data_IF_010991547790
#
_entry.id   IF_010991547790
#
_cell.length_a   1.000
_cell.length_b   1.000
_cell.length_c   1.000
_cell.angle_alpha   90.00
_cell.angle_beta   90.00
_cell.angle_gamma   90.00
#
_symmetry.space_group_name_H-M   'P 1'
#
loop_
_entity.id
_entity.type
_entity.pdbx_description
1 polymer ?
#
# COMPACT_ATOMS: atom_id res chain seq x y z
N UNK A 1 -27.98 25.43 2.29
CA UNK A 1 -27.01 24.52 1.35
C UNK A 1 -26.22 24.26 2.14
N UNK A 2 -25.56 23.00 2.93
CA UNK A 2 -24.50 22.45 3.10
C UNK A 2 -24.87 21.33 3.39
N UNK A 3 -24.93 20.01 2.74
CA UNK A 3 -25.19 19.08 2.93
C UNK A 3 -23.46 18.29 2.67
N UNK A 4 -23.86 18.12 4.75
CA UNK A 4 -22.45 17.75 5.18
C UNK A 4 -22.49 15.78 4.59
N UNK A 5 -21.97 15.29 3.47
CA UNK A 5 -21.53 14.46 3.21
C UNK A 5 -20.77 13.51 4.16
N UNK A 6 -21.64 13.01 4.80
CA UNK A 6 -21.18 12.15 6.13
C UNK A 6 -20.28 10.84 5.53
N UNK A 7 -19.05 10.63 4.84
CA UNK A 7 -18.32 9.81 4.49
C UNK A 7 -18.57 9.19 5.33
N UNK A 8 -18.40 7.86 4.53
CA UNK A 8 -18.88 6.35 5.35
C UNK A 8 -17.67 5.64 5.37
N UNK A 9 -17.27 5.16 6.76
CA UNK A 9 -15.96 4.43 6.78
C UNK A 9 -15.74 3.17 7.19
N UNK A 10 -15.79 1.99 6.48
CA UNK A 10 -15.43 0.60 6.85
C UNK A 10 -14.63 0.81 7.85
N UNK A 11 -14.49 -0.42 8.44
CA UNK A 11 -14.10 -1.25 9.25
C UNK A 11 -12.44 -1.50 8.36
N UNK A 12 -11.80 -0.71 9.73
CA UNK A 12 -9.68 -0.91 9.14
C UNK A 12 -9.32 -2.48 9.22
N UNK A 13 -8.97 -3.01 8.05
CA UNK A 13 -7.92 -4.36 8.24
C UNK A 13 -7.07 -4.59 8.95
N UNK A 14 -7.21 -5.32 9.84
CA UNK A 14 -6.35 -5.75 10.79
C UNK A 14 -5.39 -6.93 9.99
N UNK A 15 -3.55 -7.18 10.50
CA UNK A 15 -2.90 -7.95 9.77
C UNK A 15 -3.52 -9.20 9.50
N UNK A 16 -4.46 -10.18 10.13
CA UNK A 16 -4.87 -11.20 9.91
C UNK A 16 -5.81 -11.03 8.66
N UNK A 17 -6.87 -10.19 8.48
CA UNK A 17 -7.78 -9.89 7.23
C UNK A 17 -6.56 -9.83 6.12
N UNK A 18 -5.78 -8.90 6.37
CA UNK A 18 -4.76 -8.55 5.10
C UNK A 18 -4.26 -9.70 4.92
N UNK A 19 -3.45 -10.73 5.39
CA UNK A 19 -2.97 -11.96 5.26
C UNK A 19 -4.03 -13.29 4.78
N UNK A 20 -5.28 -13.08 4.62
CA UNK A 20 -6.18 -13.46 3.71
C UNK A 20 -6.47 -13.04 2.64
N UNK A 21 -6.46 -11.77 2.20
CA UNK A 21 -6.51 -11.25 1.02
C UNK A 21 -5.48 -11.12 0.53
N UNK A 22 -4.10 -10.83 0.84
CA UNK A 22 -3.11 -10.85 -0.23
C UNK A 22 -2.30 -12.76 0.59
N UNK A 23 -1.03 -12.48 -0.98
CA UNK A 23 -0.41 -13.85 -0.78
C UNK A 23 0.36 -13.72 -0.08
N UNK A 24 1.12 -12.48 0.04
CA UNK A 24 2.41 -12.58 0.48
C UNK A 24 2.48 -12.62 1.74
N UNK A 25 3.85 -12.95 2.09
CA UNK A 25 4.28 -13.57 3.53
C UNK A 25 5.29 -13.13 4.01
N UNK A 26 6.16 -12.83 5.11
CA UNK A 26 7.37 -12.73 5.34
C UNK A 26 8.83 -13.28 4.11
N UNK A 27 9.75 -12.67 3.70
CA UNK A 27 10.10 -11.00 4.31
C UNK A 27 9.16 -9.98 3.52
N UNK A 28 8.19 -10.30 2.58
CA UNK A 28 7.71 -9.32 1.70
C UNK A 28 6.04 -8.99 1.94
N UNK A 29 5.89 -9.44 3.24
CA UNK A 29 4.50 -8.63 3.32
C UNK A 29 4.77 -7.27 3.85
N UNK A 30 4.30 -5.91 3.42
CA UNK A 30 5.00 -4.65 3.80
C UNK A 30 3.81 -3.92 3.86
N UNK A 31 2.92 -4.39 4.19
CA UNK A 31 1.58 -3.51 4.93
C UNK A 31 0.93 -4.23 6.62
N UNK A 32 1.18 -3.67 7.17
CA UNK A 32 0.77 -4.17 8.70
C UNK A 32 -1.02 -3.77 9.24
N UNK A 33 -1.45 -2.74 8.42
CA UNK A 33 -2.71 -2.53 8.79
C UNK A 33 -3.52 -1.48 7.55
N UNK A 34 -4.65 -1.46 7.35
CA UNK A 34 -5.36 -0.56 7.14
C UNK A 34 -6.74 0.14 7.41
N UNK A 35 -6.46 1.42 7.42
CA UNK A 35 -7.09 2.21 7.94
C UNK A 35 -8.03 3.06 6.90
N UNK A 36 -8.92 4.26 7.69
CA UNK A 36 -9.77 5.27 6.37
C UNK A 36 -9.98 4.73 5.52
N UNK A 37 -10.87 3.45 5.75
CA UNK A 37 -11.06 3.33 4.37
C UNK A 37 -12.66 3.51 3.73
N UNK A 38 -12.48 3.97 2.49
CA UNK A 38 -14.33 4.58 2.11
C UNK A 38 -14.15 3.81 0.63
N UNK A 39 -15.41 3.82 0.06
CA UNK A 39 -15.50 2.82 -0.84
C UNK A 39 -15.20 3.63 -2.04
N UNK A 40 -15.07 5.13 -2.20
CA UNK A 40 -14.77 5.88 -3.19
C UNK A 40 -13.59 6.70 -2.77
N UNK A 41 -12.97 7.54 -1.66
CA UNK A 41 -11.84 8.00 -1.68
C UNK A 41 -11.03 7.51 -1.36
N UNK A 42 -10.93 5.99 -1.28
CA UNK A 42 -9.49 5.23 -0.97
C UNK A 42 -9.47 4.38 0.75
N UNK A 43 -8.31 4.06 0.96
CA UNK A 43 -7.67 3.72 1.90
C UNK A 43 -6.47 4.39 2.52
N UNK A 44 -5.95 4.02 3.44
CA UNK A 44 -4.62 4.51 4.44
C UNK A 44 -3.76 3.11 4.62
N UNK A 45 -2.66 2.51 4.51
CA UNK A 45 -1.93 1.38 4.67
C UNK A 45 -1.04 1.90 5.84
N UNK A 46 -0.38 1.16 6.39
CA UNK A 46 0.25 1.58 7.80
C UNK A 46 1.48 0.43 7.59
N UNK A 47 2.59 1.16 6.87
CA UNK A 47 4.15 0.05 7.57
C UNK A 47 4.75 0.56 8.60
N UNK A 48 4.82 0.03 9.52
CA UNK A 48 5.59 0.23 10.78
C UNK A 48 7.27 -0.03 9.96
N UNK A 49 8.00 0.85 10.34
CA UNK A 49 9.64 0.49 9.83
C UNK A 49 10.72 0.06 11.51
N UNK A 50 11.24 -0.66 11.41
CA UNK A 50 11.82 -0.84 12.22
C UNK A 50 12.97 -1.62 12.08
N UNK A 51 14.34 -1.16 12.96
CA UNK A 51 15.42 -1.85 12.57
C UNK A 51 15.88 -3.31 12.49
N UNK A 52 14.86 -3.88 13.52
CA UNK A 52 14.48 -5.49 13.01
C UNK A 52 13.88 -6.04 11.57
N UNK A 53 14.36 -5.28 10.59
CA UNK A 53 13.72 -5.77 9.39
C UNK A 53 15.04 -6.24 8.34
N UNK A 54 14.95 -7.67 7.42
CA UNK A 54 16.06 -8.34 7.20
C UNK A 54 16.57 -7.02 6.13
N UNK A 55 16.50 -6.26 5.37
CA UNK A 55 16.74 -5.28 4.45
C UNK A 55 17.88 -4.10 4.84
N UNK A 56 17.54 -3.88 6.45
CA UNK A 56 18.63 -2.95 6.95
C UNK A 56 19.78 -3.49 6.79
N UNK A 57 20.09 -5.03 7.16
CA UNK A 57 21.59 -5.34 7.47
C UNK A 57 22.24 -4.99 6.09
N UNK A 58 21.51 -4.56 4.19
CA UNK A 58 22.05 -4.52 2.93
C UNK A 58 22.02 -3.23 3.12
N UNK A 59 21.05 -2.65 3.66
CA UNK A 59 21.00 -0.71 2.92
C UNK A 59 20.83 0.21 4.28
N UNK A 60 21.61 0.84 4.69
CA UNK A 60 23.13 -0.02 3.91
C UNK A 60 23.26 -0.05 5.69
N UNK A 61 24.68 -0.75 6.07
CA UNK A 61 25.12 -1.38 7.60
C UNK A 61 25.42 -0.24 8.54
N UNK A 62 25.93 0.66 8.39
CA UNK A 62 26.58 1.92 8.62
C UNK A 62 25.34 3.15 8.66
N UNK A 63 24.27 2.82 7.86
CA UNK A 63 23.03 3.99 8.04
C UNK A 63 21.79 3.05 7.35
N UNK A 64 20.87 3.22 8.38
CA UNK A 64 19.63 1.99 7.53
C UNK A 64 19.02 2.92 7.18
N UNK A 65 18.88 2.73 6.04
CA UNK A 65 17.56 3.21 5.10
C UNK A 65 16.74 2.50 4.21
N UNK A 66 15.42 2.65 4.38
CA UNK A 66 13.92 1.01 3.84
C UNK A 66 14.30 1.29 2.47
N UNK A 67 14.81 1.03 1.40
CA UNK A 67 14.89 1.12 -0.04
C UNK A 67 13.77 1.55 -0.41
N UNK A 68 13.81 2.28 -1.24
CA UNK A 68 12.68 3.55 -2.12
C UNK A 68 11.00 2.26 -2.67
N UNK A 69 12.08 1.34 -3.49
CA UNK A 69 11.31 0.41 -4.11
C UNK A 69 10.45 -0.84 -3.00
N UNK A 70 10.79 -0.69 -2.08
CA UNK A 70 9.96 -1.36 -0.87
C UNK A 70 9.02 -0.55 -0.14
N UNK A 71 9.40 0.89 -0.51
CA UNK A 71 8.01 1.97 -0.58
C UNK A 71 7.04 1.30 -1.45
N UNK A 72 6.90 1.86 -2.98
CA UNK A 72 6.41 1.38 -3.83
C UNK A 72 5.65 -0.14 -3.74
N UNK A 73 6.32 -1.13 -3.26
CA UNK A 73 5.70 -2.20 -2.94
C UNK A 73 4.56 -2.02 -2.27
N UNK A 74 4.99 -1.81 -0.71
CA UNK A 74 4.33 -1.22 0.25
C UNK A 74 2.89 -0.57 -0.23
N UNK A 75 3.11 -0.04 -1.18
CA UNK A 75 1.79 1.26 -2.04
C UNK A 75 0.96 0.22 -2.74
N UNK A 76 1.33 -0.69 -3.92
CA UNK A 76 0.71 -1.26 -4.04
C UNK A 76 0.06 -2.77 -3.24
N UNK A 77 0.51 -3.44 -2.06
CA UNK A 77 0.11 -4.21 -1.75
C UNK A 77 -1.12 -3.28 -0.55
N UNK A 78 -1.20 -2.30 -0.23
CA UNK A 78 -2.14 -1.38 0.05
C UNK A 78 -3.12 -1.12 -0.88
N UNK A 79 -2.85 -0.75 -1.79
CA UNK A 79 -3.79 -0.99 -3.36
C UNK A 79 -4.51 -1.94 -3.27
N UNK A 80 -4.07 -3.01 -3.53
CA UNK A 80 -4.40 -4.46 -3.84
C UNK A 80 -5.59 -4.76 -2.31
N UNK A 81 -5.07 -4.84 -1.62
CA UNK A 81 -6.02 -5.04 -0.06
C UNK A 81 -7.03 -4.21 -0.24
N UNK A 82 -7.05 -3.11 0.10
CA UNK A 82 -8.28 -2.14 -0.40
C UNK A 82 -8.91 -2.38 -1.33
N UNK A 83 -8.44 -2.71 -2.49
CA UNK A 83 -9.31 -3.15 -3.53
C UNK A 83 -10.51 -4.47 -3.33
N UNK A 84 -9.44 -5.38 -3.08
CA UNK A 84 -10.07 -6.24 -2.73
C UNK A 84 -11.29 -6.75 -1.82
N UNK A 85 -10.88 -5.41 -0.51
CA UNK A 85 -11.62 -5.86 0.03
C UNK A 85 -13.18 -4.99 0.22
N UNK A 86 -12.88 -3.63 -0.77
CA UNK A 86 -13.97 -2.80 -0.88
C UNK A 86 -14.88 -3.37 -2.11
N UNK A 87 -14.30 -4.01 -2.85
CA UNK A 87 -14.97 -4.71 -4.18
C UNK A 87 -15.41 -6.11 -3.57
N UNK A 88 -15.19 -7.03 -2.54
CA UNK A 88 -15.50 -8.33 -2.36
C UNK A 88 -14.87 -8.87 -3.30
N UNK A 89 -13.71 -8.77 -4.02
CA UNK A 89 -13.07 -9.84 -4.74
C UNK A 89 -12.68 -11.02 -4.29
N UNK A 90 -12.92 -12.05 -4.93
CA UNK A 90 -12.11 -13.18 -4.82
C UNK A 90 -10.54 -13.15 -5.63
N UNK A 91 -9.76 -13.36 -4.29
CA UNK A 91 -8.21 -13.39 -4.59
C UNK A 91 -7.74 -14.38 -4.50
N UNK A 92 -8.24 -15.70 -3.99
CA UNK A 92 -8.25 -17.19 -3.52
C UNK A 92 -7.18 -17.31 -4.85
N UNK A 93 -6.40 -17.85 -5.03
CA UNK A 93 -5.50 -18.38 -6.11
C UNK A 93 -5.05 -17.35 -7.12
N UNK A 94 -5.67 -16.14 -7.07
CA UNK A 94 -4.95 -14.72 -7.26
C UNK A 94 -3.76 -14.17 -7.02
N UNK A 95 -2.88 -13.57 -7.85
CA UNK A 95 -1.39 -12.56 -7.27
C UNK A 95 -2.04 -11.37 -8.53
N UNK A 96 -1.60 -10.13 -7.60
CA UNK A 96 -1.70 -8.81 -8.64
C UNK A 96 -0.23 -8.67 -8.87
N UNK A 97 0.15 -8.61 -9.87
CA UNK A 97 0.99 -7.88 -10.64
C UNK A 97 1.07 -6.49 -11.04
N UNK A 98 2.36 -5.79 -10.62
CA UNK A 98 2.69 -4.87 -11.25
C UNK A 98 2.75 -4.57 -13.42
N UNK A 99 1.94 -3.58 -13.69
CA UNK A 99 2.29 -3.56 -15.04
C UNK A 99 2.99 -2.49 -15.32
N UNK A 100 2.99 -1.28 -14.24
CA UNK A 100 3.64 -0.12 -14.73
C UNK A 100 3.65 0.72 -13.31
N UNK A 101 5.02 1.30 -13.11
CA UNK A 101 4.99 2.39 -12.27
C UNK A 101 5.23 3.81 -12.75
N UNK A 102 4.78 4.77 -12.62
CA UNK A 102 4.87 6.11 -13.12
C UNK A 102 5.01 7.31 -12.38
N UNK A 103 5.48 8.36 -12.80
CA UNK A 103 5.80 9.35 -11.19
C UNK A 103 6.26 9.60 -10.04
N UNK A 104 7.03 8.35 -9.86
CA UNK A 104 7.26 7.95 -8.73
C UNK A 104 8.69 9.01 -8.24
N UNK A 105 8.30 9.35 -7.05
CA UNK A 105 9.08 10.81 -6.78
C UNK A 105 9.52 10.35 -5.00
N UNK A 106 10.65 10.13 -4.27
CA UNK A 106 11.05 10.46 -3.53
C UNK A 106 11.65 11.36 -2.42
N UNK A 107 11.28 11.87 -1.49
CA UNK A 107 11.54 12.90 -1.42
C UNK A 107 12.34 13.19 -0.24
N UNK A 108 12.36 12.28 0.49
CA UNK A 108 13.36 12.24 2.09
C UNK A 108 13.65 10.33 2.16
N UNK A 109 14.53 10.15 2.78
CA UNK A 109 15.09 8.81 3.13
C UNK A 109 13.68 8.12 4.32
N UNK A 110 13.07 7.17 4.67
CA UNK A 110 12.70 6.76 5.29
C UNK A 110 13.50 5.89 5.86
N UNK A 111 13.13 5.92 7.53
CA UNK A 111 14.47 5.30 8.79
C UNK A 111 13.72 4.50 9.47
N UNK A 112 13.86 3.83 10.35
CA UNK A 112 13.99 3.21 11.67
C UNK A 112 13.69 3.86 12.30
N UNK A 113 12.40 3.48 12.86
CA UNK A 113 10.99 4.29 13.89
C UNK A 113 10.35 5.19 13.22
N UNK A 114 10.10 5.49 11.97
CA UNK A 114 8.93 5.88 10.99
C UNK A 114 7.62 4.76 10.76
N UNK A 115 6.37 5.78 10.86
CA UNK A 115 5.60 4.90 10.46
C UNK A 115 5.30 5.28 8.84
N UNK A 116 4.76 4.90 8.52
CA UNK A 116 4.37 5.19 7.15
C UNK A 116 3.09 5.31 6.98
N UNK A 117 1.96 6.39 6.69
CA UNK A 117 1.11 6.55 6.21
C UNK A 117 0.84 6.21 4.53
N UNK A 118 0.41 5.17 4.10
CA UNK A 118 0.44 4.66 2.57
C UNK A 118 -1.12 4.59 1.92
N UNK A 119 -1.12 6.37 1.68
CA UNK A 119 -2.41 6.97 1.23
C UNK A 119 -2.69 6.28 -0.07
N UNK A 120 -3.63 5.06 -0.84
CA UNK A 120 -4.19 5.24 -2.15
C UNK A 120 -5.57 5.33 -2.10
N UNK A 121 -5.51 5.59 -3.81
CA UNK A 121 -6.60 5.59 -4.26
C UNK A 121 -6.61 4.86 -5.44
N UNK A 122 -7.90 4.17 -6.08
CA UNK A 122 -8.33 4.01 -7.41
C UNK A 122 -8.57 5.52 -8.38
N UNK A 123 -7.39 5.55 -9.49
CA UNK A 123 -7.55 6.38 -10.34
C UNK A 123 -8.58 5.93 -11.26
N UNK A 124 -8.72 4.45 -11.68
CA UNK A 124 -9.11 3.88 -13.18
C UNK A 124 -9.08 2.36 -12.62
N UNK A 125 -10.84 1.88 -12.81
CA UNK A 125 -10.70 0.97 -12.70
C UNK A 125 -11.62 -0.23 -14.23
N UNK A 126 -10.86 -0.89 -14.67
CA UNK A 126 -10.67 -1.91 -15.94
C UNK A 126 -10.64 -3.09 -15.96
N UNK A 127 -11.28 -3.60 -14.81
CA UNK A 127 -11.02 -5.10 -14.38
C UNK A 127 -10.72 -6.07 -15.62
N UNK A 128 -9.51 -6.85 -15.82
CA UNK A 128 -8.94 -7.29 -14.23
C UNK A 128 -7.38 -6.09 -14.07
N UNK A 129 -7.54 -5.66 -14.79
CA UNK A 129 -6.34 -4.13 -14.20
C UNK A 129 -6.86 -2.97 -13.88
N UNK A 130 -6.48 -2.23 -12.61
CA UNK A 130 -6.54 -0.95 -12.10
C UNK A 130 -5.40 -0.01 -11.86
N UNK A 131 -5.49 1.33 -12.16
CA UNK A 131 -4.89 2.26 -11.73
C UNK A 131 -4.59 3.27 -10.57
N UNK A 132 -3.90 3.17 -9.87
CA UNK A 132 -3.83 3.86 -8.58
C UNK A 132 -2.86 4.98 -8.63
N UNK A 133 -3.38 6.03 -7.93
CA UNK A 133 -2.38 6.98 -6.65
C UNK A 133 -2.15 6.28 -5.87
N UNK A 134 -0.83 6.88 -5.23
CA UNK A 134 -0.07 6.90 -3.84
C UNK A 134 0.54 7.91 -3.40
N UNK A 135 0.48 8.67 -2.66
CA UNK A 135 1.29 9.05 -1.41
C UNK A 135 1.02 8.44 -0.21
N UNK A 136 2.85 8.80 0.06
CA UNK A 136 3.08 8.29 1.57
C UNK A 136 3.53 9.00 2.38
N UNK A 137 3.11 9.34 3.81
CA UNK A 137 3.83 10.54 4.57
C UNK A 137 4.42 9.74 5.57
N UNK A 138 5.29 10.58 6.62
CA UNK A 138 5.78 10.11 7.75
C UNK A 138 5.52 11.34 8.42
N UNK A 139 4.68 11.19 9.71
CA UNK A 139 4.21 12.89 10.43
C UNK A 139 3.85 13.80 9.51
N UNK A 140 3.08 13.53 8.98
CA UNK A 140 2.10 14.32 7.87
C UNK A 140 2.88 15.03 6.39
N UNK A 141 4.63 14.49 6.46
CA UNK A 141 5.30 15.00 5.92
C UNK A 141 5.27 13.89 4.60
N UNK A 142 5.09 14.48 3.36
CA UNK A 142 5.21 13.69 1.47
C UNK A 142 6.70 12.84 1.83
N UNK A 143 6.76 11.75 1.76
CA UNK A 143 8.39 11.08 1.61
C UNK A 143 8.49 10.27 0.21
N UNK A 144 7.52 10.13 -0.26
CA UNK A 144 7.42 9.31 -1.81
C UNK A 144 5.97 9.49 -2.00
N UNK A 145 5.72 9.88 -3.32
CA UNK A 145 4.46 9.46 -3.89
C UNK A 145 4.85 8.95 -5.38
N UNK A 146 3.65 7.96 -6.14
CA UNK A 146 3.76 7.47 -7.32
C UNK A 146 2.20 7.16 -7.73
N UNK A 147 2.44 7.04 -9.39
CA UNK A 147 1.03 6.47 -10.11
C UNK A 147 1.35 4.86 -10.71
N UNK A 148 0.72 4.25 -10.59
CA UNK A 148 0.98 2.19 -10.67
C UNK A 148 -0.22 1.88 -11.66
N UNK A 149 0.12 1.30 -12.51
CA UNK A 149 -1.14 0.11 -12.66
C UNK A 149 -0.61 -1.30 -12.67
N UNK A 150 -1.78 -2.17 -11.86
CA UNK A 150 -1.55 -3.63 -11.52
C UNK A 150 -2.70 -4.36 -11.90
N UNK A 151 -2.45 -5.73 -12.23
CA UNK A 151 -3.37 -6.60 -13.06
C UNK A 151 -3.98 -7.87 -12.18
N UNK A 152 -4.98 -8.10 -11.73
CA UNK A 152 -5.46 -9.34 -10.75
C UNK A 152 -5.18 -10.50 -11.83
N UNK A 153 -4.57 -11.69 -11.72
CA UNK A 153 -4.02 -12.47 -12.60
C UNK A 153 -4.19 -14.05 -11.52
N UNK A 154 -4.67 -15.00 -12.50
CA UNK A 154 -3.71 -16.31 -11.82
C UNK A 154 -2.15 -16.44 -11.60
N UNK A 155 -1.00 -17.16 -11.13
CA UNK A 155 -0.60 -17.54 -11.10
C UNK A 155 0.26 -17.76 -11.71
N UNK A 156 1.52 -17.85 -12.59
CA UNK A 156 2.19 -18.58 -14.03
C UNK A 156 2.78 -19.73 -13.49
#
# INVERSE_FOLDING_TARGET
MSDTDTQEYLEPLQIAEIMKILPHRYPMLMVDRIINITKDNGGTGIKNVTINEPFFEGHFPAKPVMPGVLIIEAMAQTAAAYTAHVENLDTSERIVLFMGVDKAKFRRPVVPGDQLHIHVRVAQKRPPVWKFESKVEVDGKVVCEASFAAMLTAPV
#
